data_IF_251482840584
#
_entry.id   IF_251482840584
#
_cell.length_a   1.000
_cell.length_b   1.000
_cell.length_c   1.000
_cell.angle_alpha   90.00
_cell.angle_beta   90.00
_cell.angle_gamma   90.00
#
_symmetry.space_group_name_H-M   'P 1'
#
loop_
_entity.id
_entity.type
_entity.pdbx_description
1 polymer ?
#
# COMPACT_ATOMS: atom_id res chain seq x y z
N UNK A 1 5.91 27.84 20.78
CA UNK A 1 4.56 27.25 20.00
C UNK A 1 5.44 25.93 19.45
N UNK A 2 4.46 24.59 19.66
CA UNK A 2 5.12 23.61 18.55
C UNK A 2 4.67 23.56 17.52
N UNK A 3 5.08 23.47 16.25
CA UNK A 3 4.92 23.85 14.84
C UNK A 3 3.43 22.48 14.89
N UNK A 4 2.57 23.33 14.22
CA UNK A 4 1.14 22.84 14.09
C UNK A 4 1.45 21.90 13.16
N UNK A 5 1.25 20.10 13.13
CA UNK A 5 1.37 19.40 12.38
C UNK A 5 0.38 19.55 10.66
N UNK A 6 1.24 19.37 10.03
CA UNK A 6 0.35 19.40 8.60
C UNK A 6 -0.62 18.69 8.49
N UNK A 7 -1.90 19.27 8.02
CA UNK A 7 -3.03 18.08 7.31
C UNK A 7 -3.12 16.73 6.87
N UNK A 8 -2.31 16.21 6.25
CA UNK A 8 -1.71 14.94 5.88
C UNK A 8 -1.33 14.22 6.78
N UNK A 9 -0.72 15.06 8.10
CA UNK A 9 0.04 13.93 9.21
C UNK A 9 -1.06 13.45 10.22
N UNK A 10 -0.96 12.08 10.78
CA UNK A 10 -1.83 11.35 11.71
C UNK A 10 -1.58 12.29 12.81
N UNK A 11 -2.44 12.87 13.69
CA UNK A 11 -2.45 13.18 15.01
C UNK A 11 -2.23 12.14 15.97
N UNK A 12 -1.36 12.86 16.89
CA UNK A 12 -0.53 11.98 17.98
C UNK A 12 0.55 10.17 17.39
N UNK A 13 0.66 10.42 16.37
CA UNK A 13 1.58 9.31 15.71
C UNK A 13 3.07 10.12 15.32
N UNK A 14 4.20 9.91 15.25
CA UNK A 14 5.40 10.54 15.00
C UNK A 14 5.65 10.13 13.84
N UNK A 15 6.20 10.56 12.44
CA UNK A 15 6.37 10.05 11.22
C UNK A 15 7.99 9.33 11.36
N UNK A 16 8.52 8.48 10.61
CA UNK A 16 9.86 7.82 10.65
C UNK A 16 10.67 8.26 9.66
N UNK A 17 10.15 9.59 8.72
CA UNK A 17 11.03 10.37 7.68
C UNK A 17 10.25 11.60 7.48
N UNK A 18 11.44 12.46 7.12
CA UNK A 18 11.17 13.79 6.89
C UNK A 18 12.48 14.47 6.91
N UNK A 19 13.13 14.90 5.83
CA UNK A 19 14.71 15.29 5.67
C UNK A 19 14.41 16.99 6.71
N UNK A 20 15.46 17.29 7.30
CA UNK A 20 15.32 18.24 7.92
C UNK A 20 14.68 19.41 6.69
N UNK A 21 14.40 20.04 7.14
CA UNK A 21 13.95 21.54 6.12
C UNK A 21 12.75 21.15 5.42
N UNK A 22 12.27 19.90 4.85
CA UNK A 22 11.55 19.39 4.18
C UNK A 22 10.03 18.86 4.54
N UNK A 23 9.30 19.99 4.62
CA UNK A 23 7.52 19.15 5.28
C UNK A 23 7.17 17.64 4.78
N UNK A 24 7.71 16.51 4.93
CA UNK A 24 7.37 15.32 3.80
C UNK A 24 7.62 14.39 5.19
N UNK A 25 6.29 13.61 5.23
CA UNK A 25 6.09 13.02 6.33
C UNK A 25 6.13 11.43 5.71
N UNK A 26 6.63 10.51 6.52
CA UNK A 26 6.02 8.78 6.03
C UNK A 26 6.25 8.16 7.81
N UNK A 27 5.20 7.04 7.07
CA UNK A 27 4.32 6.13 8.29
C UNK A 27 4.93 4.68 7.63
N UNK A 28 5.53 3.86 8.54
CA UNK A 28 4.87 2.37 8.40
C UNK A 28 3.67 2.22 8.61
N UNK A 29 2.91 1.21 8.28
CA UNK A 29 2.12 0.74 8.72
C UNK A 29 1.36 0.16 9.89
N UNK A 30 2.53 -0.37 10.44
CA UNK A 30 2.62 -0.67 11.64
C UNK A 30 2.15 0.07 12.97
N UNK A 31 2.62 1.61 12.30
CA UNK A 31 2.63 2.73 13.34
C UNK A 31 1.06 3.36 13.56
N UNK A 32 0.37 2.81 12.06
CA UNK A 32 -1.25 3.37 11.61
C UNK A 32 -1.83 2.30 12.00
N UNK A 33 -1.73 1.22 12.33
CA UNK A 33 -2.65 -0.07 12.39
C UNK A 33 -3.25 0.28 13.67
N UNK A 34 -4.14 0.59 14.30
CA UNK A 34 -4.82 1.45 15.62
C UNK A 34 -5.59 2.78 15.10
N UNK A 35 -5.38 3.09 13.91
CA UNK A 35 -6.00 3.89 13.27
C UNK A 35 -7.33 3.62 12.55
N UNK A 36 -8.50 4.50 13.41
CA UNK A 36 -9.51 4.20 12.52
C UNK A 36 -10.41 3.66 11.04
N UNK A 37 -9.38 4.62 10.34
CA UNK A 37 -9.55 4.29 8.96
C UNK A 37 -8.93 2.53 8.65
N UNK A 38 -7.62 2.72 9.17
CA UNK A 38 -6.86 1.20 9.31
C UNK A 38 -7.74 0.18 9.39
N UNK A 39 -7.81 0.12 10.64
CA UNK A 39 -8.89 -0.94 11.72
C UNK A 39 -10.08 -1.09 10.52
N UNK A 40 -10.74 -0.35 10.22
CA UNK A 40 -12.01 -0.66 9.42
C UNK A 40 -11.46 -1.31 8.17
N UNK A 41 -10.18 -1.18 7.53
CA UNK A 41 -9.98 -2.34 6.55
C UNK A 41 -9.43 -3.56 6.83
N UNK A 42 -8.68 -3.21 7.80
CA UNK A 42 -8.02 -4.89 8.12
C UNK A 42 -9.37 -5.43 8.81
N UNK A 43 -10.26 -5.22 9.28
CA UNK A 43 -11.48 -5.96 9.99
C UNK A 43 -12.38 -6.72 8.81
N UNK A 44 -12.24 -6.25 7.60
CA UNK A 44 -13.01 -6.78 6.28
C UNK A 44 -12.01 -7.56 5.90
N UNK A 45 -10.69 -7.54 6.00
CA UNK A 45 -9.33 -8.29 5.31
C UNK A 45 -9.46 -9.97 6.20
N UNK A 46 -9.22 -11.26 5.56
CA UNK A 46 -8.92 -12.06 6.07
C UNK A 46 -7.51 -12.09 6.90
N UNK A 47 -8.03 -12.49 7.88
CA UNK A 47 -6.81 -12.91 9.26
C UNK A 47 -5.70 -13.30 8.34
N UNK A 48 -5.48 -13.98 7.58
CA UNK A 48 -4.36 -14.81 6.69
C UNK A 48 -3.98 -14.55 5.46
N UNK A 49 -3.80 -13.98 4.48
CA UNK A 49 -3.52 -13.75 3.43
C UNK A 49 -2.20 -15.02 2.88
N UNK A 50 -3.06 -16.15 1.96
CA UNK A 50 -2.09 -16.95 1.31
C UNK A 50 -1.36 -15.84 -0.21
N UNK A 51 -0.38 -16.64 0.00
CA UNK A 51 1.14 -16.18 -1.43
C UNK A 51 0.51 -17.04 -2.25
N UNK A 52 0.41 -15.68 -3.87
CA UNK A 52 0.50 -16.48 -4.48
C UNK A 52 1.11 -17.36 -5.80
N UNK A 53 2.78 -16.61 -5.12
CA UNK A 53 3.73 -16.84 -5.73
C UNK A 53 4.78 -17.85 -4.78
N UNK A 54 5.45 -19.02 -4.91
CA UNK A 54 6.32 -19.38 -4.16
C UNK A 54 7.39 -19.18 -4.09
N UNK A 55 8.21 -18.77 -2.91
CA UNK A 55 9.81 -18.23 -2.24
C UNK A 55 10.73 -19.65 -2.77
N UNK A 56 10.49 -20.00 -3.71
CA UNK A 56 11.57 -21.37 -3.76
C UNK A 56 11.01 -22.77 -3.52
N UNK A 57 9.82 -23.13 -3.56
CA UNK A 57 9.92 -24.37 -3.68
C UNK A 57 8.99 -24.74 -2.29
N UNK A 58 8.57 -23.92 -1.56
CA UNK A 58 8.15 -24.75 -0.07
C UNK A 58 6.76 -24.79 0.26
N UNK A 59 6.03 -24.38 -0.83
CA UNK A 59 4.19 -24.32 -0.84
C UNK A 59 3.89 -22.74 -0.39
N UNK A 60 2.91 -23.16 -0.47
CA UNK A 60 1.90 -21.46 -0.04
C UNK A 60 2.39 -21.12 1.31
N UNK A 61 3.45 -20.16 1.53
CA UNK A 61 3.70 -19.35 2.28
C UNK A 61 2.22 -18.05 2.22
N UNK A 62 2.66 -17.55 3.98
CA UNK A 62 0.98 -17.37 4.74
C UNK A 62 1.02 -15.67 4.95
N UNK A 63 0.79 -14.64 4.90
CA UNK A 63 1.12 -13.37 5.49
C UNK A 63 -0.20 -13.00 6.06
N UNK A 64 0.20 -12.44 7.84
CA UNK A 64 -0.79 -12.05 8.74
C UNK A 64 -1.06 -10.48 8.29
N UNK A 65 -2.37 -10.12 8.92
CA UNK A 65 -2.58 -8.22 8.89
C UNK A 65 -1.16 -7.92 9.43
N UNK A 66 -0.90 -8.19 10.41
CA UNK A 66 0.08 -7.61 11.17
C UNK A 66 1.41 -7.75 10.69
N UNK A 67 1.71 -8.57 9.75
CA UNK A 67 2.75 -8.78 8.92
C UNK A 67 2.55 -8.16 7.67
N UNK A 68 1.35 -7.93 7.23
CA UNK A 68 1.17 -6.44 6.09
C UNK A 68 1.56 -5.78 6.46
N UNK A 69 0.91 -4.98 7.29
CA UNK A 69 1.06 -4.04 7.83
C UNK A 69 2.42 -3.16 7.98
N UNK A 70 3.47 -4.52 8.91
CA UNK A 70 4.54 -4.30 9.14
C UNK A 70 5.47 -3.75 7.68
N UNK A 71 5.35 -4.13 6.66
CA UNK A 71 5.86 -4.56 5.25
C UNK A 71 5.23 -3.23 4.48
N UNK A 72 4.32 -2.69 4.90
CA UNK A 72 3.47 -1.27 3.91
C UNK A 72 4.21 0.21 4.41
N UNK A 73 4.58 0.81 3.70
CA UNK A 73 4.84 2.36 3.94
C UNK A 73 4.19 3.35 2.86
N UNK A 74 3.62 4.71 3.70
CA UNK A 74 3.06 5.47 2.66
C UNK A 74 4.24 6.64 3.15
N UNK A 75 4.08 7.95 2.48
CA UNK A 75 4.74 9.50 2.57
C UNK A 75 4.56 10.20 1.38
N UNK A 76 4.44 11.47 2.21
CA UNK A 76 4.21 12.31 0.83
C UNK A 76 4.80 14.07 1.76
N UNK A 77 4.76 14.92 1.03
CA UNK A 77 5.29 16.42 1.18
C UNK A 77 3.72 17.20 1.32
N UNK A 78 3.18 16.98 0.69
CA UNK A 78 1.47 18.11 0.29
C UNK A 78 0.04 17.12 0.87
N UNK A 79 0.02 15.58 1.27
CA UNK A 79 -1.00 15.37 0.93
C UNK A 79 -1.89 14.76 -0.10
N UNK A 80 -1.33 15.51 -1.29
CA UNK A 80 -1.84 15.14 -2.87
C UNK A 80 -1.34 14.07 -3.10
N UNK A 81 0.29 14.14 -3.44
CA UNK A 81 0.73 13.26 -3.90
C UNK A 81 1.69 12.03 -2.85
N UNK A 82 1.68 10.64 -3.42
CA UNK A 82 1.73 9.80 -2.34
C UNK A 82 2.61 9.02 -2.82
N UNK A 83 3.93 8.36 -2.34
CA UNK A 83 4.63 7.55 -2.58
C UNK A 83 3.97 6.39 -1.55
N UNK A 84 3.88 4.86 -2.15
CA UNK A 84 3.19 4.10 -1.41
C UNK A 84 4.22 2.64 -1.91
N UNK A 85 4.84 2.21 -0.63
CA UNK A 85 5.65 0.54 -0.89
C UNK A 85 5.47 -0.02 0.01
N UNK A 86 5.79 -1.28 -0.44
CA UNK A 86 5.82 -2.70 0.32
C UNK A 86 7.02 -2.97 -0.01
N UNK A 87 7.37 -3.84 0.92
CA UNK A 87 8.46 -5.09 0.66
C UNK A 87 8.38 -6.59 -0.24
N UNK A 88 9.56 -7.05 -0.48
CA UNK A 88 9.47 -8.27 -1.73
C UNK A 88 8.05 -9.19 -1.03
N UNK A 89 8.03 -9.73 -0.43
CA UNK A 89 7.08 -10.67 0.56
C UNK A 89 5.66 -10.12 0.04
N UNK A 90 5.13 -8.81 0.04
CA UNK A 90 3.92 -8.34 -0.51
C UNK A 90 4.01 -8.39 -1.48
N UNK A 91 4.83 -8.45 -2.10
CA UNK A 91 4.90 -8.42 -3.86
C UNK A 91 4.46 -9.91 -4.32
N UNK A 92 5.00 -11.03 -3.36
CA UNK A 92 4.10 -12.35 -3.98
C UNK A 92 2.80 -12.49 -3.42
N UNK A 93 2.53 -11.54 -2.97
CA UNK A 93 1.04 -11.44 -2.36
C UNK A 93 -0.01 -10.98 -4.05
N UNK A 94 0.90 -9.88 -4.88
CA UNK A 94 0.00 -8.80 -5.71
C UNK A 94 0.75 -9.20 -6.80
N UNK A 95 1.71 -9.49 -7.15
CA UNK A 95 2.83 -9.29 -8.41
C UNK A 95 3.92 -9.56 -8.01
N UNK A 96 4.34 -11.03 -8.17
CA UNK A 96 5.69 -11.33 -7.80
C UNK A 96 6.62 -11.02 -9.44
N UNK A 97 7.23 -10.03 -9.31
CA UNK A 97 8.34 -10.09 -9.76
C UNK A 97 7.85 -9.57 -11.59
N UNK A 98 7.82 -8.54 -11.68
CA UNK A 98 7.81 -8.18 -13.14
C UNK A 98 8.95 -6.44 -13.38
N UNK A 99 9.73 -6.33 -14.13
CA UNK A 99 10.78 -5.83 -14.76
C UNK A 99 10.70 -3.89 -15.34
N UNK A 100 11.81 -3.59 -15.73
CA UNK A 100 12.29 -2.48 -15.15
C UNK A 100 11.88 -1.12 -15.06
N UNK A 101 11.63 -0.17 -14.57
CA UNK A 101 11.35 1.33 -14.24
C UNK A 101 10.98 1.58 -15.79
N UNK A 102 9.47 1.64 -15.99
CA UNK A 102 8.97 1.98 -17.75
C UNK A 102 8.45 3.10 -17.06
N UNK A 103 8.41 4.50 -17.84
CA UNK A 103 7.28 5.57 -17.53
C UNK A 103 6.24 5.51 -18.24
N UNK A 104 5.74 3.88 -18.81
CA UNK A 104 4.69 3.87 -19.50
C UNK A 104 3.95 2.80 -18.19
N UNK A 105 2.22 3.13 -17.38
CA UNK A 105 1.74 2.48 -17.26
C UNK A 105 1.59 0.95 -18.01
N UNK A 106 1.68 -0.19 -17.04
CA UNK A 106 1.19 -1.35 -17.35
C UNK A 106 -0.11 -1.73 -17.36
N UNK A 107 -0.95 -1.81 -18.87
CA UNK A 107 -2.33 -2.33 -18.34
C UNK A 107 -2.77 -3.56 -17.55
N UNK A 108 -1.77 -4.58 -17.21
CA UNK A 108 -1.19 -5.67 -16.60
C UNK A 108 -1.26 -5.98 -15.49
N UNK A 109 -0.27 -4.70 -14.68
CA UNK A 109 -0.85 -4.58 -13.49
C UNK A 109 -2.07 -4.52 -12.42
N UNK A 110 -2.66 -5.51 -11.80
CA UNK A 110 -3.37 -5.35 -11.05
C UNK A 110 -3.78 -4.50 -9.91
N UNK A 111 -2.82 -4.40 -9.32
CA UNK A 111 -2.53 -3.55 -8.44
C UNK A 111 -2.47 -1.83 -8.85
N UNK A 112 -1.66 -1.33 -9.29
CA UNK A 112 -2.14 -0.12 -10.62
C UNK A 112 -3.27 0.29 -10.54
N UNK A 113 -3.95 -0.63 -11.30
CA UNK A 113 -5.44 -1.07 -11.70
C UNK A 113 -6.27 -0.80 -10.67
N UNK A 114 -6.01 -1.07 -9.48
CA UNK A 114 -6.59 -1.41 -8.38
C UNK A 114 -7.02 -0.22 -7.76
N UNK A 115 -5.47 0.64 -7.32
CA UNK A 115 -5.43 1.83 -7.10
C UNK A 115 -6.29 3.16 -7.77
N UNK A 116 -5.82 3.05 -9.64
CA UNK A 116 -6.87 4.01 -10.05
C UNK A 116 -8.12 3.92 -10.41
N UNK A 117 -9.01 2.50 -9.77
CA UNK A 117 -10.01 2.60 -9.72
C UNK A 117 -10.84 3.19 -8.27
N UNK A 118 -9.66 3.43 -7.66
CA UNK A 118 -10.69 3.90 -6.67
C UNK A 118 -11.11 5.79 -6.43
N UNK A 119 -11.54 6.04 -5.14
CA UNK A 119 -12.51 7.64 -5.46
C UNK A 119 -11.52 8.06 -5.28
N UNK A 120 -11.12 9.39 -5.97
CA UNK A 120 -10.51 10.49 -5.87
C UNK A 120 -9.03 10.30 -6.56
N UNK A 121 -8.94 9.32 -7.10
CA UNK A 121 -7.44 8.96 -7.46
C UNK A 121 -7.48 9.73 -8.96
N UNK A 122 -6.73 10.73 -9.20
CA UNK A 122 -6.46 10.86 -9.93
C UNK A 122 -5.02 10.62 -11.11
N UNK A 123 -4.29 10.29 -10.47
CA UNK A 123 -3.54 9.19 -11.24
C UNK A 123 -2.76 8.24 -10.10
N UNK A 124 -2.28 6.89 -10.79
CA UNK A 124 -1.44 5.95 -9.80
C UNK A 124 -0.74 5.43 -11.13
N UNK A 125 0.35 5.15 -10.42
CA UNK A 125 1.78 4.67 -11.52
C UNK A 125 2.96 3.66 -10.58
N UNK A 126 2.74 3.00 -11.35
CA UNK A 126 4.33 1.78 -10.67
C UNK A 126 5.30 2.36 -10.86
N UNK A 127 6.33 2.85 -9.80
CA UNK A 127 7.44 3.37 -10.35
C UNK A 127 8.66 2.54 -10.51
N UNK A 128 8.40 1.46 -9.37
CA UNK A 128 9.98 0.66 -9.13
C UNK A 128 9.15 -0.54 -8.86
N UNK A 129 9.40 -1.67 -8.78
CA UNK A 129 9.12 -3.05 -7.98
C UNK A 129 8.29 -2.68 -7.03
N UNK A 130 8.50 -2.34 -6.12
CA UNK A 130 8.27 -2.31 -4.48
C UNK A 130 7.36 -0.96 -4.26
N UNK A 131 7.46 0.06 -5.11
CA UNK A 131 6.88 2.31 -5.04
C UNK A 131 6.20 2.23 -6.30
N UNK A 132 5.07 2.84 -5.43
CA UNK A 132 3.87 3.45 -6.67
C UNK A 132 3.90 5.05 -6.07
N UNK A 133 3.84 5.59 -6.93
CA UNK A 133 3.37 6.76 -6.86
C UNK A 133 1.58 7.13 -6.92
N UNK A 134 1.02 8.15 -6.42
CA UNK A 134 -0.86 8.56 -6.81
C UNK A 134 -0.55 9.46 -6.15
N UNK A 135 -1.73 10.29 -7.14
CA UNK A 135 -2.15 11.33 -6.93
C UNK A 135 -3.62 11.68 -6.59
N UNK A 136 -3.79 12.12 -5.51
CA UNK A 136 -5.27 12.52 -5.21
C UNK A 136 -5.89 14.11 -5.66
N UNK A 137 -7.03 13.67 -6.07
CA UNK A 137 -7.99 14.69 -6.09
C UNK A 137 -7.96 16.11 -5.08
N UNK A 138 -7.88 15.78 -4.00
CA UNK A 138 -8.28 16.35 -2.50
C UNK A 138 -6.89 15.54 -1.42
N UNK A 139 -6.25 16.56 -0.24
CA UNK A 139 -5.48 15.81 0.19
C UNK A 139 -6.03 15.39 1.52
N UNK A 140 -5.27 13.90 1.41
CA UNK A 140 -5.44 13.13 2.46
C UNK A 140 -4.63 12.82 3.64
N UNK A 141 -4.96 11.97 4.56
CA UNK A 141 -4.41 11.96 6.04
C UNK A 141 -3.49 10.35 5.92
N UNK A 142 -2.41 10.33 6.43
CA UNK A 142 -1.56 9.21 5.95
C UNK A 142 -2.73 7.66 6.54
N UNK A 143 -3.03 7.67 7.39
CA UNK A 143 -4.19 6.42 8.26
C UNK A 143 -4.93 6.62 6.94
N UNK A 144 -5.75 7.27 6.38
CA UNK A 144 -6.54 7.30 5.34
C UNK A 144 -6.36 6.83 3.88
N UNK A 145 -5.23 7.38 3.48
CA UNK A 145 -4.04 6.17 3.03
C UNK A 145 -3.16 5.49 2.53
N UNK A 146 -2.68 5.00 3.89
CA UNK A 146 -2.77 3.59 4.30
C UNK A 146 -3.82 2.70 4.26
N UNK A 147 -4.74 2.64 4.62
CA UNK A 147 -6.17 2.14 4.51
C UNK A 147 -6.63 1.77 3.07
N UNK A 148 -6.82 2.89 1.83
CA UNK A 148 -6.77 2.68 0.95
C UNK A 148 -5.89 1.92 -0.17
N UNK A 149 -4.41 1.96 0.64
CA UNK A 149 -3.67 1.26 -0.21
C UNK A 149 -3.56 0.00 0.17
N UNK A 150 -4.18 -0.93 1.85
CA UNK A 150 -4.46 -1.85 2.25
C UNK A 150 -5.69 -2.35 0.95
N UNK A 151 -6.78 -1.68 0.92
CA UNK A 151 -7.99 -1.61 0.20
C UNK A 151 -7.27 -2.58 -1.53
N UNK A 152 -6.32 -1.90 -1.81
CA UNK A 152 -5.87 -1.63 -3.51
C UNK A 152 -4.89 -3.06 -3.07
N UNK A 153 -4.07 -3.15 -2.21
CA UNK A 153 -3.17 -4.90 -2.12
C UNK A 153 -4.79 -6.14 -2.12
N UNK A 154 -5.71 -6.05 -0.99
CA UNK A 154 -6.77 -7.11 -1.47
C UNK A 154 -6.96 -7.11 -2.58
N UNK A 155 -8.00 -6.12 -3.40
CA UNK A 155 -8.36 -5.99 -4.42
C UNK A 155 -7.56 -6.72 -5.34
N UNK A 156 -5.87 -6.38 -5.78
CA UNK A 156 -5.30 -7.07 -6.57
C UNK A 156 -4.69 -8.22 -6.32
N UNK A 157 -4.61 -8.60 -5.24
CA UNK A 157 -4.00 -10.20 -4.43
C UNK A 157 -5.72 -11.01 -4.89
N UNK A 158 -6.62 -10.71 -4.86
CA UNK A 158 -7.67 -11.33 -5.51
C UNK A 158 -7.56 -11.57 -6.77
N UNK A 159 -7.51 -10.45 -7.65
CA UNK A 159 -7.48 -10.63 -8.85
C UNK A 159 -6.74 -11.25 -9.84
N UNK A 160 -5.17 -11.28 -8.96
CA UNK A 160 -3.91 -12.36 -9.60
C UNK A 160 -4.13 -13.40 -8.75
N UNK A 161 -5.00 -13.80 -7.92
CA UNK A 161 -5.52 -14.98 -7.50
C UNK A 161 -6.47 -15.90 -8.99
N UNK A 162 -6.90 -15.11 -9.17
CA UNK A 162 -8.30 -15.13 -10.21
C UNK A 162 -7.52 -15.27 -11.69
N UNK A 163 -6.62 -14.55 -12.21
CA UNK A 163 -6.07 -14.51 -13.55
C UNK A 163 -4.81 -15.67 -13.44
N UNK A 164 -4.28 -16.53 -12.18
CA UNK A 164 -3.52 -17.53 -12.08
C UNK A 164 -4.61 -18.95 -11.59
N UNK A 165 -5.90 -18.60 -11.97
CA UNK A 165 -6.73 -19.78 -11.67
C UNK A 165 -6.92 -20.74 -9.97
N UNK A 166 -6.01 -19.38 -8.95
CA UNK A 166 -5.77 -20.16 -7.75
C UNK A 166 -7.14 -19.60 -6.96
N UNK A 167 -7.73 -20.59 -6.21
CA UNK A 167 -8.99 -20.42 -5.12
C UNK A 167 -8.20 -20.19 -4.15
N UNK A 168 -8.60 -18.97 -3.64
CA UNK A 168 -8.09 -18.63 -2.56
C UNK A 168 -9.09 -18.96 -1.13
N UNK A 169 -8.94 -19.25 0.06
CA UNK A 169 -9.34 -20.09 1.27
C UNK A 169 -10.51 -19.20 1.60
N UNK A 170 -11.18 -17.78 1.46
CA UNK A 170 -11.28 -17.13 2.25
C UNK A 170 -12.47 -15.89 0.86
#
# INVERSE_FOLDING_TARGET
>A
MAPSLPAYAVPDVEPVGGAAGLPRVSYFGDQLATCAAVTAVLDRLPAVLTMIEDCGGQGPLTVTRADLCAQLSVGTSDGLNWGLSFDDEVGLLVQPNYVPPSPESDPGDPLEAALAAQPDVDLAYHYDREYFEVRMARVHRADEMLARWLDAIITAHREFARRRGIDLPY
#
